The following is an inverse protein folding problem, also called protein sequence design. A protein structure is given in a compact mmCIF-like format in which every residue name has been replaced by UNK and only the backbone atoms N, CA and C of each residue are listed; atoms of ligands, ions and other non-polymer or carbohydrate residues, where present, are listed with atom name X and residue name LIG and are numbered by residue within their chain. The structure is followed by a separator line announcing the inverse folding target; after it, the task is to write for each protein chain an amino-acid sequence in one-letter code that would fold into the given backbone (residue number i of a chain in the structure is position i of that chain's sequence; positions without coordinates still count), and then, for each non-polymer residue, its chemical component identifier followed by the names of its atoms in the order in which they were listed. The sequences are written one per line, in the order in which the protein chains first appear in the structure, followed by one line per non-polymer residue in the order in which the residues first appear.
data_IF_195679882306
#
_entry.id   IF_195679882306
#
_cell.length_a   1.000
_cell.length_b   1.000
_cell.length_c   1.000
_cell.angle_alpha   90.00
_cell.angle_beta   90.00
_cell.angle_gamma   90.00
#
_symmetry.space_group_name_H-M   'P 1'
#
loop_
_entity.id
_entity.type
_entity.pdbx_description
1 polymer ?
#
# COMPACT_ATOMS: atom_id res chain seq x y z
N UNK A 1 -2.72 -13.38 -40.49
CA UNK A 1 -3.28 -13.98 -39.35
C UNK A 1 -2.22 -12.98 -38.05
N UNK A 2 -2.92 -12.32 -37.40
CA UNK A 2 -2.48 -11.45 -36.42
C UNK A 2 -2.40 -12.49 -35.17
N UNK A 3 -0.94 -12.41 -34.22
CA UNK A 3 -0.72 -13.28 -33.42
C UNK A 3 -0.72 -12.27 -32.15
N UNK A 4 -2.01 -12.26 -31.33
CA UNK A 4 -2.18 -11.51 -30.19
C UNK A 4 -1.56 -11.79 -29.22
N UNK A 5 -0.31 -10.87 -28.77
CA UNK A 5 0.50 -11.03 -27.50
C UNK A 5 -0.15 -10.83 -26.38
N UNK A 6 -0.58 -12.04 -25.78
CA UNK A 6 -0.71 -11.64 -24.10
C UNK A 6 0.32 -11.09 -23.44
N UNK A 7 -0.24 -9.58 -23.04
CA UNK A 7 0.69 -9.27 -22.21
C UNK A 7 -0.03 -9.80 -20.83
N UNK A 8 1.54 -10.60 -19.78
CA UNK A 8 1.05 -11.08 -18.48
C UNK A 8 0.66 -9.49 -17.70
N UNK A 9 0.54 -9.12 -16.51
CA UNK A 9 0.71 -8.11 -15.60
C UNK A 9 1.46 -8.82 -14.73
N UNK A 10 2.38 -8.30 -14.33
CA UNK A 10 3.22 -8.47 -13.19
C UNK A 10 2.87 -7.41 -11.76
N UNK A 11 2.58 -7.85 -10.86
CA UNK A 11 2.37 -6.82 -9.67
C UNK A 11 3.38 -6.74 -8.67
N UNK A 12 3.73 -5.75 -8.36
CA UNK A 12 4.91 -5.46 -7.78
C UNK A 12 4.81 -4.89 -6.19
N UNK A 13 5.47 -6.03 -4.88
CA UNK A 13 5.36 -5.27 -3.83
C UNK A 13 5.80 -3.97 -3.46
N UNK A 14 5.12 -2.88 -3.01
CA UNK A 14 5.36 -1.85 -3.15
C UNK A 14 5.87 -1.69 -1.55
N UNK A 15 5.49 -2.12 -0.69
CA UNK A 15 5.56 -1.83 0.43
C UNK A 15 4.74 -3.22 1.28
N UNK A 16 5.51 -3.65 2.34
CA UNK A 16 5.11 -4.92 3.38
C UNK A 16 5.20 -4.00 4.67
N UNK A 17 4.07 -4.19 5.47
CA UNK A 17 3.65 -3.83 7.05
C UNK A 17 4.73 -4.97 8.25
N UNK A 18 5.14 -4.48 8.91
CA UNK A 18 5.69 -5.41 10.03
C UNK A 18 4.50 -5.48 11.06
N UNK A 19 4.19 -6.38 11.78
CA UNK A 19 3.30 -6.75 12.60
C UNK A 19 2.47 -5.37 13.63
N UNK A 20 4.38 -4.99 13.78
CA UNK A 20 3.74 -3.05 14.87
C UNK A 20 3.02 -1.91 14.09
N UNK A 21 3.41 -2.19 12.64
CA UNK A 21 3.10 -0.70 12.14
C UNK A 21 1.37 -1.07 11.21
N UNK A 22 0.77 -2.60 11.04
CA UNK A 22 -0.72 -2.40 10.74
C UNK A 22 -0.56 -3.90 10.18
N UNK A 23 -1.87 -5.49 10.73
CA UNK A 23 -1.73 -6.08 10.54
C UNK A 23 -3.13 -6.03 9.79
N UNK A 24 -3.60 -6.75 8.56
CA UNK A 24 -5.06 -6.82 7.81
C UNK A 24 -5.32 -5.80 7.62
N UNK A 25 -4.71 -5.31 6.36
CA UNK A 25 -5.04 -4.09 5.12
C UNK A 25 -6.46 -4.44 4.96
N UNK A 26 -7.81 -4.19 5.68
CA UNK A 26 -9.16 -4.14 4.78
C UNK A 26 -9.53 -3.38 4.55
N UNK A 27 -8.88 -2.77 3.75
CA UNK A 27 -9.91 -1.33 3.13
C UNK A 27 -9.13 -1.30 1.83
N UNK A 28 -10.62 -0.57 0.87
CA UNK A 28 -9.66 -0.04 -0.51
C UNK A 28 -8.93 1.59 0.06
N UNK A 29 -8.00 1.02 -1.14
CA UNK A 29 -7.21 2.01 -1.04
C UNK A 29 -7.27 3.85 -1.88
N UNK A 30 -7.06 4.75 -1.62
CA UNK A 30 -7.55 6.01 -1.78
C UNK A 30 -6.08 6.72 -2.59
N UNK A 31 -6.16 7.70 -3.60
CA UNK A 31 -5.30 8.16 -4.03
C UNK A 31 -4.94 9.28 -4.34
N UNK A 32 -4.38 10.69 -3.93
CA UNK A 32 -3.88 11.62 -3.82
C UNK A 32 -3.65 12.02 -5.47
N UNK A 33 -3.94 13.49 -5.99
CA UNK A 33 -3.09 14.32 -6.77
C UNK A 33 -1.80 13.78 -7.29
N UNK A 34 -1.14 13.98 -6.21
CA UNK A 34 0.27 13.84 -5.78
C UNK A 34 0.80 12.61 -6.04
N UNK A 35 0.32 11.16 -6.17
CA UNK A 35 0.12 10.31 -6.69
C UNK A 35 0.30 9.25 -5.02
N UNK A 36 0.24 9.99 -3.58
CA UNK A 36 -0.05 9.39 -2.51
C UNK A 36 -1.45 8.26 -2.63
N UNK A 37 -1.00 7.11 -1.65
CA UNK A 37 -1.85 5.90 -1.31
C UNK A 37 -1.97 6.14 -0.21
N UNK A 38 -3.08 6.25 0.48
CA UNK A 38 -4.11 5.69 1.67
C UNK A 38 -4.31 4.88 1.97
N UNK A 39 -4.60 4.64 3.12
CA UNK A 39 -5.67 3.30 3.49
C UNK A 39 -5.64 3.12 5.28
N UNK A 40 -6.21 1.72 5.68
CA UNK A 40 -6.10 1.62 7.00
C UNK A 40 -5.87 0.05 7.08
N UNK A 41 -5.10 0.09 8.53
CA UNK A 41 -5.12 -1.21 8.77
C UNK A 41 -6.18 -1.56 10.07
N UNK A 42 -6.74 -3.24 10.24
CA UNK A 42 -7.61 -3.37 11.05
C UNK A 42 -7.03 -3.51 12.27
N UNK A 43 -5.88 -4.00 12.70
CA UNK A 43 -4.86 -4.59 13.57
C UNK A 43 -3.63 -3.83 13.76
N UNK A 44 -2.81 -4.00 14.40
CA UNK A 44 -1.35 -3.69 14.67
C UNK A 44 -1.30 -2.42 15.12
N UNK A 45 -0.49 -1.68 15.33
CA UNK A 45 -0.63 0.05 15.71
C UNK A 45 -0.34 -0.06 17.38
N UNK A 46 -0.43 1.10 18.34
CA UNK A 46 -1.12 0.99 19.24
C UNK A 46 -2.31 0.24 20.14
N UNK A 47 -1.63 -0.95 21.00
CA UNK A 47 -2.95 -1.86 21.44
C UNK A 47 -3.51 -2.38 20.16
N UNK A 48 -2.84 -2.50 19.44
CA UNK A 48 -3.76 -3.82 18.43
C UNK A 48 -5.18 -2.67 17.76
N UNK A 49 -5.20 -1.23 18.02
CA UNK A 49 -6.06 -0.91 17.38
C UNK A 49 -6.22 -0.85 15.72
N UNK A 50 -5.26 -0.74 15.09
CA UNK A 50 -5.37 -0.82 13.78
C UNK A 50 -4.51 0.88 13.48
N UNK A 51 -3.94 1.35 12.10
CA UNK A 51 -3.37 2.72 12.29
C UNK A 51 -3.97 2.92 10.58
N UNK A 52 -3.93 4.60 10.72
CA UNK A 52 -4.43 5.20 9.38
C UNK A 52 -2.73 5.37 8.69
N UNK A 53 -2.94 4.88 7.36
CA UNK A 53 -1.43 4.65 6.92
C UNK A 53 -1.45 5.94 5.34
N UNK A 54 0.08 6.78 4.95
CA UNK A 54 0.30 6.73 4.03
C UNK A 54 1.39 6.46 3.47
N UNK A 55 1.31 6.21 2.05
CA UNK A 55 2.64 5.40 1.05
C UNK A 55 2.75 6.72 0.25
N UNK A 56 4.00 7.66 0.38
CA UNK A 56 4.30 8.33 -0.61
C UNK A 56 5.97 7.92 -1.45
N UNK A 57 5.33 8.54 -2.89
CA UNK A 57 6.95 7.97 -3.61
C UNK A 57 8.17 9.13 -3.04
N UNK A 58 9.14 8.36 -3.05
CA UNK A 58 10.39 9.25 -2.74
C UNK A 58 11.67 8.47 -4.18
N UNK A 59 12.87 9.22 -4.06
CA UNK A 59 13.77 8.51 -5.45
C UNK A 59 14.03 7.62 -4.59
N UNK A 60 13.81 7.40 -3.38
CA UNK A 60 14.09 5.67 -3.20
C UNK A 60 13.13 4.46 -2.87
N UNK A 61 12.50 4.91 -3.20
CA UNK A 61 11.14 3.67 -3.28
C UNK A 61 9.73 4.55 -2.66
N UNK A 62 9.25 3.79 -1.48
CA UNK A 62 8.18 4.04 -0.85
C UNK A 62 8.54 3.96 0.57
N UNK A 63 7.60 4.96 1.34
CA UNK A 63 7.72 5.77 2.49
C UNK A 63 6.74 6.07 3.34
N UNK A 64 6.62 5.00 4.53
CA UNK A 64 5.00 4.57 4.73
C UNK A 64 5.07 6.20 6.08
N UNK A 65 3.80 6.44 5.93
CA UNK A 65 3.85 7.24 7.40
C UNK A 65 2.72 6.77 7.81
N UNK A 66 2.37 6.85 9.21
CA UNK A 66 1.33 6.33 10.58
C UNK A 66 0.49 8.04 10.65
N UNK A 67 -0.71 7.94 10.34
CA UNK A 67 -1.46 9.10 10.10
C UNK A 67 -1.87 9.56 12.03
#
# INVERSE_FOLDING_TARGET
MSLVTAAATTTDVIFSFEEDEGEYADTDLERDMAGNIYGTTVLGGEFGGGTVFQLSQTPNGWEQTVL
#
